data_IF_089473284155
#
_entry.id   IF_089473284155
#
_cell.length_a   1.000
_cell.length_b   1.000
_cell.length_c   1.000
_cell.angle_alpha   90.00
_cell.angle_beta   90.00
_cell.angle_gamma   90.00
#
_symmetry.space_group_name_H-M   'P 1'
#
loop_
_entity.id
_entity.type
_entity.pdbx_description
1 polymer ?
#
# COMPACT_ATOMS: atom_id res chain seq x y z
N UNK A 1 -28.72 6.58 9.75
CA UNK A 1 -28.04 8.08 9.51
C UNK A 1 -27.73 8.67 10.28
N UNK A 2 -25.96 8.66 9.85
CA UNK A 2 -24.86 8.99 10.66
C UNK A 2 -24.90 10.23 10.37
N UNK A 3 -24.76 10.98 11.67
CA UNK A 3 -24.79 12.12 12.43
C UNK A 3 -23.51 12.86 11.52
N UNK A 4 -23.48 13.95 10.27
CA UNK A 4 -22.38 14.02 9.76
C UNK A 4 -22.06 15.01 10.76
N UNK A 5 -20.76 15.08 11.46
CA UNK A 5 -19.82 15.81 12.33
C UNK A 5 -19.76 17.78 11.71
N UNK A 6 -20.14 18.20 12.26
CA UNK A 6 -20.17 19.87 11.69
C UNK A 6 -19.19 20.55 12.53
N UNK A 7 -18.13 21.14 11.09
CA UNK A 7 -16.93 21.74 11.81
C UNK A 7 -16.58 23.01 11.98
N UNK A 8 -15.89 23.72 12.92
CA UNK A 8 -15.74 25.02 13.07
C UNK A 8 -14.48 25.10 12.02
N UNK A 9 -14.39 25.31 11.11
CA UNK A 9 -12.65 25.65 9.85
C UNK A 9 -12.52 24.75 9.23
N UNK A 10 -11.14 24.50 9.74
CA UNK A 10 -10.37 23.63 8.72
C UNK A 10 -10.06 22.99 9.43
N UNK A 11 -10.46 21.16 8.74
CA UNK A 11 -10.01 19.90 9.48
C UNK A 11 -8.87 19.53 9.69
N UNK A 12 -8.22 19.47 10.72
CA UNK A 12 -7.17 19.20 10.67
C UNK A 12 -5.76 18.14 11.15
N UNK A 13 -7.36 16.91 10.68
CA UNK A 13 -6.68 15.51 10.51
C UNK A 13 -6.31 15.01 9.87
N UNK A 14 -5.11 14.39 10.08
CA UNK A 14 -3.89 13.46 8.98
C UNK A 14 -4.55 12.22 9.27
N UNK A 15 -5.18 11.50 8.23
CA UNK A 15 -5.28 10.23 8.17
C UNK A 15 -3.88 9.52 7.00
N UNK A 16 -3.39 8.77 7.57
CA UNK A 16 -2.33 7.81 7.02
C UNK A 16 -2.51 6.01 6.71
N UNK A 17 -3.13 5.69 5.19
CA UNK A 17 -3.18 4.32 5.26
C UNK A 17 -1.39 3.92 4.68
N UNK A 18 -1.04 2.72 4.83
CA UNK A 18 0.29 2.54 4.92
C UNK A 18 0.11 0.93 4.72
N UNK A 19 0.59 0.21 3.62
CA UNK A 19 0.85 -1.17 3.33
C UNK A 19 2.13 -1.58 2.90
N UNK A 20 2.57 -3.21 3.95
CA UNK A 20 3.38 -3.98 3.64
C UNK A 20 2.72 -5.21 2.85
N UNK A 21 3.31 -4.86 1.59
CA UNK A 21 2.77 -6.21 0.48
C UNK A 21 3.73 -7.29 0.74
N UNK A 22 4.01 -8.52 0.28
CA UNK A 22 4.64 -9.70 0.10
C UNK A 22 4.09 -10.83 -0.83
N UNK A 23 4.90 -10.83 -1.62
CA UNK A 23 4.83 -12.04 -2.61
C UNK A 23 6.06 -13.17 -2.44
N UNK A 24 5.50 -14.28 -2.37
CA UNK A 24 6.88 -15.11 -1.87
C UNK A 24 6.65 -16.21 -3.18
N UNK A 25 7.76 -16.61 -3.81
CA UNK A 25 8.39 -17.64 -4.47
C UNK A 25 9.30 -18.34 -4.87
N UNK A 26 9.14 -20.12 -4.91
CA UNK A 26 10.20 -20.84 -4.96
C UNK A 26 10.98 -21.02 -6.42
N UNK A 27 12.56 -20.44 -6.25
CA UNK A 27 13.30 -20.31 -7.19
C UNK A 27 14.33 -20.88 -6.59
N UNK A 28 14.79 -21.98 -6.79
CA UNK A 28 16.01 -22.96 -6.73
C UNK A 28 17.37 -22.52 -7.36
N UNK A 29 16.87 -22.59 -8.76
CA UNK A 29 18.29 -22.83 -10.21
C UNK A 29 18.21 -21.03 -9.88
N UNK A 30 19.58 -20.39 -10.46
CA UNK A 30 19.69 -19.05 -11.13
C UNK A 30 18.91 -19.10 -11.95
N UNK A 31 18.58 -19.62 -12.97
CA UNK A 31 17.74 -19.43 -14.14
C UNK A 31 16.32 -19.26 -13.65
N UNK A 32 15.85 -19.93 -12.33
CA UNK A 32 14.04 -19.81 -12.12
C UNK A 32 14.41 -18.43 -10.95
N UNK A 33 15.48 -17.96 -10.37
CA UNK A 33 15.66 -16.84 -9.85
C UNK A 33 16.12 -15.65 -10.73
N UNK A 34 16.62 -15.45 -11.89
CA UNK A 34 16.75 -14.22 -12.77
C UNK A 34 15.17 -14.74 -13.82
N UNK A 35 14.22 -15.32 -13.79
CA UNK A 35 12.84 -15.51 -14.25
C UNK A 35 11.96 -14.53 -12.99
N UNK A 36 12.09 -14.70 -11.93
CA UNK A 36 11.37 -14.53 -11.40
C UNK A 36 11.75 -13.32 -11.26
N UNK A 37 12.95 -12.65 -10.63
CA UNK A 37 13.64 -10.90 -10.81
C UNK A 37 12.64 -10.38 -11.95
N UNK A 38 12.91 -11.24 -13.28
CA UNK A 38 12.65 -10.57 -15.01
C UNK A 38 10.84 -10.47 -14.65
N UNK A 39 10.44 -10.89 -14.14
CA UNK A 39 8.51 -10.94 -13.87
C UNK A 39 8.39 -9.93 -12.75
N UNK A 40 9.49 -9.63 -12.01
CA UNK A 40 8.91 -8.92 -10.48
C UNK A 40 9.02 -7.50 -11.41
N UNK A 41 10.15 -7.39 -12.27
CA UNK A 41 10.32 -6.10 -12.87
C UNK A 41 9.51 -5.67 -14.29
N UNK A 42 8.70 -6.84 -14.76
CA UNK A 42 8.04 -6.31 -15.47
C UNK A 42 6.70 -6.10 -14.66
N UNK A 43 6.37 -6.82 -13.78
CA UNK A 43 4.73 -6.43 -13.08
C UNK A 43 4.96 -5.29 -12.27
N UNK A 44 6.04 -4.60 -11.68
CA UNK A 44 6.66 -3.42 -10.70
C UNK A 44 7.32 -2.35 -11.02
N UNK A 45 7.44 -2.57 -12.18
CA UNK A 45 8.43 -1.02 -12.71
C UNK A 45 7.51 -0.23 -12.49
N UNK A 46 8.44 1.22 -12.52
CA UNK A 46 8.23 2.73 -12.20
C UNK A 46 7.02 2.93 -13.11
N UNK A 47 6.86 2.54 -14.32
CA UNK A 47 5.99 2.94 -15.47
C UNK A 47 4.23 2.37 -14.59
N UNK A 48 4.67 0.81 -14.03
CA UNK A 48 3.37 0.50 -13.92
C UNK A 48 2.55 0.93 -12.57
N UNK A 49 3.91 0.87 -11.14
CA UNK A 49 3.64 1.99 -10.39
C UNK A 49 3.09 2.68 -10.29
N UNK A 50 3.70 4.14 -11.26
CA UNK A 50 2.75 5.62 -11.53
C UNK A 50 1.76 5.29 -12.36
N UNK A 51 0.91 4.38 -12.68
CA UNK A 51 0.02 4.18 -12.85
C UNK A 51 -1.60 3.52 -12.12
N UNK A 52 -1.37 2.89 -11.15
CA UNK A 52 -1.23 2.61 -9.64
C UNK A 52 -1.67 3.61 -9.01
N UNK A 53 -0.12 4.32 -8.51
CA UNK A 53 -0.72 5.90 -7.39
C UNK A 53 -1.98 6.36 -8.29
N UNK A 54 -1.34 7.23 -9.47
CA UNK A 54 -2.40 7.68 -10.27
C UNK A 54 -3.85 7.61 -10.05
N UNK A 55 -4.13 6.08 -10.12
CA UNK A 55 -5.59 5.52 -9.72
C UNK A 55 -5.75 5.92 -8.42
N UNK A 56 -4.97 5.21 -7.09
CA UNK A 56 -4.97 5.42 -6.12
C UNK A 56 -5.62 7.38 -5.73
N UNK A 57 -4.72 8.09 -6.73
CA UNK A 57 -4.93 9.79 -6.47
C UNK A 57 -6.40 10.13 -6.90
N UNK A 58 -6.78 9.84 -8.02
CA UNK A 58 -8.13 9.89 -9.07
C UNK A 58 -9.65 9.21 -7.81
N UNK A 59 -9.12 8.06 -6.82
CA UNK A 59 -10.10 7.66 -6.44
C UNK A 59 -10.21 8.29 -4.73
N UNK A 60 -9.59 8.65 -4.32
CA UNK A 60 -9.68 9.64 -2.60
C UNK A 60 -10.15 11.05 -3.59
N UNK A 61 -10.30 11.37 -4.24
CA UNK A 61 -10.65 12.82 -5.39
C UNK A 61 -9.68 13.73 -4.92
N UNK A 62 -8.39 13.58 -5.28
CA UNK A 62 -7.13 14.58 -4.90
C UNK A 62 -6.67 14.75 -6.30
N UNK A 63 -5.46 15.74 -6.54
CA UNK A 63 -4.98 16.74 -7.53
C UNK A 63 -3.44 15.97 -7.78
N UNK A 64 -2.77 15.51 -8.78
CA UNK A 64 -1.00 15.52 -8.64
C UNK A 64 -0.69 16.88 -8.68
N UNK A 65 0.17 17.03 -7.80
CA UNK A 65 0.75 18.37 -8.24
C UNK A 65 2.38 17.66 -8.70
N UNK A 66 2.49 17.05 -8.49
CA UNK A 66 4.91 16.30 -8.87
C UNK A 66 4.46 14.84 -8.87
N UNK A 67 5.13 14.33 -9.50
CA UNK A 67 5.16 12.86 -9.36
C UNK A 67 7.08 12.90 -9.51
N UNK A 68 7.25 12.14 -8.62
CA UNK A 68 9.54 11.06 -8.59
C UNK A 68 9.19 10.05 -9.04
N UNK A 69 9.68 9.31 -9.83
CA UNK A 69 10.11 7.81 -10.08
C UNK A 69 11.13 7.68 -10.45
N UNK A 70 11.68 6.71 -10.39
CA UNK A 70 13.10 5.61 -10.81
C UNK A 70 13.15 4.16 -10.23
N UNK A 71 13.44 3.51 -11.57
CA UNK A 71 13.99 2.21 -11.39
C UNK A 71 15.00 2.36 -10.89
N UNK A 72 15.78 0.93 -10.44
CA UNK A 72 16.60 0.81 -9.33
C UNK A 72 17.57 -0.41 -9.99
N UNK A 73 18.98 -0.19 -9.94
CA UNK A 73 19.79 -0.95 -10.22
C UNK A 73 20.61 -1.73 -9.44
N UNK A 74 20.64 -3.32 -9.12
CA UNK A 74 20.03 -4.25 -9.69
C UNK A 74 18.54 -4.37 -10.47
N UNK A 75 17.96 -4.19 -9.46
CA UNK A 75 15.92 -4.61 -9.52
C UNK A 75 15.36 -3.47 -8.58
N UNK A 76 14.05 -3.45 -9.12
CA UNK A 76 13.14 -2.67 -8.04
C UNK A 76 13.18 -1.18 -8.42
N UNK A 77 11.71 -0.44 -8.04
CA UNK A 77 11.30 0.81 -8.26
C UNK A 77 10.84 1.73 -7.56
N UNK A 78 11.06 3.43 -7.08
CA UNK A 78 10.22 3.84 -6.45
C UNK A 78 9.04 4.82 -7.08
N UNK A 79 8.17 5.30 -6.37
CA UNK A 79 7.06 5.81 -6.89
C UNK A 79 6.79 6.95 -5.57
N UNK A 80 6.77 8.05 -6.01
CA UNK A 80 6.71 9.38 -4.83
C UNK A 80 5.39 10.15 -5.92
N UNK A 81 4.36 10.99 -5.26
CA UNK A 81 3.50 11.69 -5.68
C UNK A 81 3.07 12.45 -4.72
N UNK A 82 3.32 13.88 -5.41
CA UNK A 82 3.09 15.04 -4.24
C UNK A 82 1.36 14.95 -4.61
N UNK A 83 0.36 14.96 -3.66
CA UNK A 83 -0.56 15.37 -4.27
C UNK A 83 -1.71 16.67 -3.28
N UNK A 84 -2.81 17.57 -3.72
CA UNK A 84 -3.43 18.34 -3.32
C UNK A 84 -4.99 18.04 -3.19
N UNK A 85 -5.23 17.89 -1.94
CA UNK A 85 -7.19 17.51 -1.81
C UNK A 85 -8.06 18.76 -2.27
N UNK A 86 -7.60 20.02 -2.71
CA UNK A 86 -8.74 20.86 -3.15
C UNK A 86 -8.67 21.73 -4.51
N UNK A 87 -9.11 21.72 -5.09
CA UNK A 87 -8.02 22.24 -6.57
C UNK A 87 -7.33 23.59 -6.28
N UNK A 88 -6.61 23.64 -7.41
CA UNK A 88 -5.59 25.08 -7.67
C UNK A 88 -6.81 25.90 -7.31
N UNK A 89 -6.93 26.59 -6.69
CA UNK A 89 -7.85 28.03 -7.27
C UNK A 89 -6.80 28.50 -7.82
N UNK A 90 -6.97 28.65 -9.41
CA UNK A 90 -6.34 29.62 -9.86
C UNK A 90 -6.34 31.11 -9.65
N UNK A 91 -4.99 31.43 -8.83
CA UNK A 91 -5.16 32.53 -8.74
C UNK A 91 -5.21 33.98 -9.73
N UNK A 92 -6.52 34.07 -9.42
CA UNK A 92 -7.03 35.65 -9.53
C UNK A 92 -6.42 35.69 -11.05
N UNK A 93 -6.62 35.73 -12.01
CA UNK A 93 -6.85 35.92 -13.67
C UNK A 93 -5.84 37.21 -13.82
N UNK A 94 -4.56 37.02 -13.16
CA UNK A 94 -3.86 38.38 -13.25
C UNK A 94 -3.61 38.61 -14.91
N UNK A 95 -4.32 39.74 -15.27
CA UNK A 95 -3.82 40.42 -16.80
C UNK A 95 -2.64 40.86 -16.53
N UNK A 96 -1.48 40.32 -16.35
CA UNK A 96 -0.24 41.28 -16.47
C UNK A 96 0.46 40.19 -17.12
N UNK A 97 0.47 40.95 -18.41
CA UNK A 97 1.67 40.04 -19.33
C UNK A 97 3.21 40.72 -18.62
N UNK A 98 3.38 39.42 -17.65
CA UNK A 98 4.92 39.04 -17.66
C UNK A 98 5.91 38.05 -18.01
N UNK A 99 6.90 38.02 -18.17
CA UNK A 99 7.56 37.10 -18.39
C UNK A 99 7.03 35.25 -18.09
N UNK A 100 6.45 34.39 -18.22
CA UNK A 100 6.23 33.63 -18.04
C UNK A 100 6.82 32.98 -16.72
N UNK A 101 5.51 32.34 -16.21
CA UNK A 101 6.08 31.61 -14.54
C UNK A 101 7.22 30.96 -14.90
N UNK A 102 8.28 31.02 -14.15
CA UNK A 102 9.39 29.82 -14.16
C UNK A 102 8.61 28.72 -13.50
N UNK A 103 9.14 27.73 -13.95
CA UNK A 103 8.58 26.12 -12.90
C UNK A 103 8.92 26.33 -11.75
N UNK A 104 8.35 27.06 -11.03
CA UNK A 104 7.88 26.93 -9.36
C UNK A 104 8.04 25.72 -9.08
N UNK A 105 9.15 25.20 -8.17
CA UNK A 105 8.83 23.90 -7.73
C UNK A 105 7.80 24.17 -6.22
N UNK A 106 7.01 23.67 -6.86
CA UNK A 106 5.70 24.00 -5.55
C UNK A 106 5.81 23.21 -4.36
N UNK A 107 6.59 24.15 -3.30
CA UNK A 107 7.24 23.90 -2.15
C UNK A 107 6.88 24.72 -1.12
N UNK A 108 5.36 25.23 -0.95
CA UNK A 108 4.94 25.56 0.16
C UNK A 108 3.54 25.49 0.13
N UNK A 109 2.61 24.54 0.74
CA UNK A 109 1.14 24.66 1.00
C UNK A 109 1.23 24.01 1.84
N UNK A 110 0.42 23.90 3.07
CA UNK A 110 0.22 22.75 4.22
C UNK A 110 -1.18 22.24 4.15
N UNK A 111 -1.58 22.29 3.26
CA UNK A 111 -2.42 20.95 2.60
C UNK A 111 -1.88 20.35 1.83
N UNK A 112 -0.47 19.96 1.55
CA UNK A 112 0.17 18.66 0.72
C UNK A 112 0.01 17.19 1.36
N UNK A 113 -0.53 16.35 0.73
CA UNK A 113 -0.37 15.13 1.10
C UNK A 113 0.64 13.97 0.12
N UNK A 114 0.39 12.98 0.77
CA UNK A 114 1.43 12.23 -0.56
C UNK A 114 1.06 10.75 -0.82
N UNK A 115 1.37 10.17 -1.71
CA UNK A 115 1.40 9.00 -2.21
C UNK A 115 2.42 8.21 -2.49
N UNK A 116 3.38 7.05 -2.05
CA UNK A 116 4.22 6.50 -2.40
C UNK A 116 4.22 5.09 -2.15
N UNK A 117 4.78 4.45 -2.78
CA UNK A 117 5.16 3.19 -3.56
C UNK A 117 7.01 2.88 -3.37
N UNK A 118 7.55 2.11 -2.81
CA UNK A 118 8.76 1.56 -2.99
C UNK A 118 8.91 -0.04 -2.73
N UNK A 119 9.42 -0.67 -3.92
CA UNK A 119 9.99 -2.28 -3.64
C UNK A 119 11.22 -2.74 -3.42
N UNK A 120 11.19 -3.73 -3.00
CA UNK A 120 12.14 -4.47 -2.85
C UNK A 120 12.38 -6.32 -2.95
N UNK A 121 12.95 -6.66 -4.14
CA UNK A 121 13.00 -7.85 -4.50
C UNK A 121 13.98 -8.45 -3.44
N UNK A 122 13.88 -9.08 -3.27
CA UNK A 122 14.78 -10.28 -1.93
C UNK A 122 15.01 -11.70 -2.84
N UNK A 123 16.33 -11.85 -3.63
CA UNK A 123 16.61 -13.53 -3.43
C UNK A 123 17.15 -14.12 -2.14
N UNK A 124 17.14 -15.04 -1.60
CA UNK A 124 18.54 -15.71 -0.98
C UNK A 124 18.17 -16.48 -1.47
N UNK A 125 20.13 -17.17 -1.24
CA UNK A 125 20.31 -18.59 -2.10
C UNK A 125 20.08 -19.84 -1.42
N UNK A 126 20.13 -19.53 0.14
CA UNK A 126 20.49 -20.38 1.23
C UNK A 126 19.32 -21.55 0.79
N UNK A 127 17.43 -21.24 0.54
CA UNK A 127 16.87 -22.30 0.81
C UNK A 127 15.94 -22.16 -0.64
N UNK A 128 15.82 -21.57 -1.46
CA UNK A 128 15.67 -21.81 -2.92
C UNK A 128 13.91 -20.82 -2.38
N UNK A 129 13.60 -19.89 -1.76
CA UNK A 129 12.85 -19.02 -1.78
C UNK A 129 13.43 -17.89 -1.59
N UNK A 130 12.57 -17.01 -2.53
CA UNK A 130 12.59 -15.37 -2.67
C UNK A 130 11.43 -14.31 -2.66
N UNK A 131 11.14 -13.45 -2.01
CA UNK A 131 10.52 -12.58 -1.33
C UNK A 131 10.34 -11.38 -1.73
N UNK A 132 9.23 -10.41 -2.42
CA UNK A 132 9.44 -9.42 -2.94
C UNK A 132 8.84 -8.44 -2.14
N UNK A 133 8.77 -7.86 -1.70
CA UNK A 133 8.25 -6.87 -0.50
C UNK A 133 8.15 -5.46 -1.56
N UNK A 134 6.85 -4.98 -1.39
CA UNK A 134 5.78 -3.48 -1.86
C UNK A 134 5.66 -2.71 -0.93
N UNK A 135 6.21 -1.68 -0.20
CA UNK A 135 5.89 -0.39 0.68
C UNK A 135 4.99 0.59 0.13
N UNK A 136 3.66 1.02 0.61
CA UNK A 136 3.14 1.66 0.07
C UNK A 136 2.55 2.66 1.46
N UNK A 137 2.24 4.08 1.05
CA UNK A 137 2.30 4.85 1.81
C UNK A 137 0.76 5.66 1.36
N UNK A 138 -0.23 6.18 2.20
CA UNK A 138 -1.45 6.73 1.20
C UNK A 138 -1.58 7.96 2.42
N UNK A 139 -1.24 8.85 2.40
CA UNK A 139 -1.63 9.59 3.38
C UNK A 139 -2.25 11.15 2.76
N UNK A 140 -3.52 11.54 3.64
CA UNK A 140 -4.43 12.46 3.44
C UNK A 140 -4.39 13.59 4.38
N UNK A 141 -5.28 14.16 4.45
CA UNK A 141 -5.66 15.64 5.19
C UNK A 141 -6.75 15.83 4.89
N UNK A 142 -7.58 16.60 6.02
CA UNK A 142 -9.18 17.06 5.84
C UNK A 142 -10.11 15.68 5.74
N UNK A 143 -10.92 16.07 5.14
CA UNK A 143 -12.04 15.07 4.99
C UNK A 143 -12.18 13.50 4.08
N UNK A 144 -10.52 13.49 3.52
CA UNK A 144 -10.80 12.21 2.49
C UNK A 144 -10.26 11.07 3.46
N UNK A 145 -10.72 10.40 3.28
CA UNK A 145 -10.42 9.05 3.93
C UNK A 145 -9.21 8.29 3.14
N UNK A 146 -8.47 7.35 3.45
CA UNK A 146 -7.77 7.06 2.71
C UNK A 146 -7.65 6.05 2.57
N UNK A 147 -8.73 4.72 3.40
CA UNK A 147 -9.72 3.72 3.38
C UNK A 147 -10.34 3.68 2.24
N UNK A 148 -10.58 4.34 1.28
CA UNK A 148 -11.31 4.35 -0.06
C UNK A 148 -10.72 3.68 -0.86
N UNK A 149 -9.22 3.77 -0.98
CA UNK A 149 -8.17 2.86 -1.73
C UNK A 149 -7.88 1.48 -1.37
N UNK A 150 -8.16 0.91 -0.27
CA UNK A 150 -7.91 -0.11 0.21
C UNK A 150 -7.97 -1.69 -0.55
N UNK A 151 -9.42 -1.64 -0.82
CA UNK A 151 -9.73 -2.72 -1.59
C UNK A 151 -8.81 -2.79 -3.08
N UNK A 152 -8.78 -1.53 -4.02
CA UNK A 152 -8.22 -1.69 -4.69
C UNK A 152 -6.72 -1.70 -4.87
N UNK A 153 -5.63 -1.64 -3.83
CA UNK A 153 -4.48 -1.63 -3.59
C UNK A 153 -4.28 -3.27 -3.08
N UNK A 154 -5.23 -3.55 -2.83
CA UNK A 154 -4.92 -5.05 -1.97
C UNK A 154 -5.15 -6.01 -3.37
N UNK A 155 -6.38 -5.93 -4.09
CA UNK A 155 -6.31 -6.33 -5.96
C UNK A 155 -5.50 -6.11 -7.18
N UNK A 156 -4.57 -5.00 -6.64
CA UNK A 156 -3.71 -4.58 -7.68
C UNK A 156 -1.96 -5.22 -7.43
N UNK A 157 -2.04 -5.43 -6.64
CA UNK A 157 -0.91 -6.43 -6.28
C UNK A 157 -0.99 -7.95 -5.53
N UNK A 158 -2.48 -8.22 -5.53
CA UNK A 158 -2.58 -10.03 -5.56
C UNK A 158 -1.57 -10.78 -4.64
N UNK A 159 -1.77 -10.47 -2.98
CA UNK A 159 -0.17 -10.84 -2.78
C UNK A 159 -0.64 -11.71 -1.53
N UNK A 160 0.60 -12.71 -1.19
CA UNK A 160 0.40 -13.50 -0.11
C UNK A 160 0.14 -13.26 0.96
N UNK A 161 1.23 -11.97 2.16
CA UNK A 161 1.45 -11.27 2.89
C UNK A 161 1.03 -9.99 2.65
N UNK A 162 0.08 -9.57 3.59
CA UNK A 162 -0.54 -8.32 3.51
C UNK A 162 -0.62 -7.71 4.91
N UNK A 163 0.40 -6.49 5.44
CA UNK A 163 0.12 -6.04 6.56
C UNK A 163 -0.23 -4.36 6.29
N UNK A 164 -1.56 -3.86 6.92
CA UNK A 164 -2.27 -2.83 6.64
C UNK A 164 -2.44 -1.69 7.89
N UNK A 165 -1.99 -0.64 8.10
CA UNK A 165 -1.67 -0.02 9.12
C UNK A 165 -2.60 1.48 8.84
N UNK A 166 -3.47 1.60 9.90
CA UNK A 166 -4.66 2.93 9.37
C UNK A 166 -4.41 4.02 10.65
N UNK A 167 -3.75 4.81 10.34
CA UNK A 167 -3.86 5.65 11.80
C UNK A 167 -4.30 7.22 11.66
N UNK A 168 -4.80 8.13 12.41
CA UNK A 168 -5.22 8.97 12.70
C UNK A 168 -4.67 10.17 13.46
N UNK A 169 -3.93 11.39 13.28
CA UNK A 169 -3.89 12.03 14.20
C UNK A 169 -3.36 13.66 13.67
N UNK A 170 -3.71 14.41 15.02
CA UNK A 170 -4.31 15.61 15.07
C UNK A 170 -5.46 15.90 15.44
N UNK A 171 -6.13 17.13 15.42
CA UNK A 171 -7.27 17.28 16.24
C UNK A 171 -8.31 18.20 15.01
N UNK A 172 -9.31 18.02 15.33
CA UNK A 172 -10.58 19.23 14.76
C UNK A 172 -11.14 19.55 15.57
N UNK A 173 -12.02 20.85 15.55
CA UNK A 173 -13.10 21.12 16.55
C UNK A 173 -14.42 21.61 16.03
N UNK A 174 -15.09 21.02 16.85
CA UNK A 174 -16.87 20.83 16.67
C UNK A 174 -17.38 22.82 16.50
N UNK A 175 -18.44 22.79 16.43
CA UNK A 175 -18.30 24.21 16.81
C UNK A 175 -19.25 24.34 18.19
N UNK A 176 -19.11 23.88 19.13
CA UNK A 176 -19.38 24.04 20.66
C UNK A 176 -17.90 24.09 21.03
N UNK A 177 -16.84 23.88 20.19
CA UNK A 177 -15.29 24.08 20.58
C UNK A 177 -14.53 22.70 20.89
N UNK A 178 -15.29 21.67 21.14
CA UNK A 178 -15.07 20.72 21.50
C UNK A 178 -14.01 19.42 20.61
N UNK A 179 -12.68 19.08 21.06
CA UNK A 179 -11.90 18.66 20.30
C UNK A 179 -12.67 17.09 20.29
N UNK A 180 -11.98 17.00 18.83
CA UNK A 180 -12.30 15.75 18.14
C UNK A 180 -11.04 14.79 17.12
N UNK A 181 -11.06 13.72 18.10
CA UNK A 181 -9.19 12.86 17.29
C UNK A 181 -9.49 12.13 16.18
N UNK A 182 -10.82 11.75 15.75
CA UNK A 182 -11.29 11.28 14.82
C UNK A 182 -12.65 11.48 14.45
N UNK A 183 -13.31 11.45 13.11
CA UNK A 183 -14.01 12.06 12.30
C UNK A 183 -15.13 10.95 11.63
N UNK A 184 -15.02 9.72 11.85
CA UNK A 184 -15.27 8.30 11.34
C UNK A 184 -15.63 7.18 12.55
N UNK A 185 -16.47 6.46 12.92
CA UNK A 185 -16.70 5.22 13.84
C UNK A 185 -15.49 4.00 12.94
N UNK A 186 -14.52 3.85 13.22
CA UNK A 186 -13.67 2.45 13.01
C UNK A 186 -13.12 1.92 14.39
N UNK A 187 -13.56 0.07 14.52
CA UNK A 187 -13.41 -0.78 15.11
C UNK A 187 -12.30 -1.88 14.59
N UNK A 188 -11.87 -1.95 13.02
CA UNK A 188 -11.00 -2.54 12.33
C UNK A 188 -11.13 -2.01 11.18
N UNK A 189 -9.63 -2.51 10.46
CA UNK A 189 -9.67 -1.61 9.30
C UNK A 189 -10.67 -3.22 7.97
N UNK A 190 -10.69 -4.40 8.93
CA UNK A 190 -11.39 -5.39 8.14
C UNK A 190 -13.02 -4.92 7.93
N UNK A 191 -13.54 -4.03 8.49
CA UNK A 191 -15.15 -3.94 8.25
C UNK A 191 -14.94 -2.64 6.53
N UNK A 192 -14.00 -2.36 6.08
CA UNK A 192 -13.57 -1.83 5.07
C UNK A 192 -13.50 -2.86 3.53
N UNK A 193 -13.19 -3.94 3.84
CA UNK A 193 -12.47 -5.28 2.98
C UNK A 193 -14.30 -5.15 2.70
N UNK A 194 -13.77 -5.53 1.15
CA UNK A 194 -15.00 -6.42 0.28
C UNK A 194 -15.07 -7.90 0.41
N UNK A 195 -16.40 -8.74 0.62
CA UNK A 195 -16.36 -10.02 1.13
C UNK A 195 -15.62 -10.89 0.24
N UNK A 196 -14.97 -10.59 -1.03
CA UNK A 196 -14.36 -11.39 -1.66
C UNK A 196 -13.01 -11.40 -0.99
N UNK A 197 -12.50 -10.37 -0.73
CA UNK A 197 -10.86 -10.03 0.31
C UNK A 197 -10.42 -10.75 1.76
N UNK A 198 -12.24 -10.81 2.69
CA UNK A 198 -12.36 -11.07 3.46
C UNK A 198 -12.20 -12.55 3.80
N UNK A 199 -13.19 -13.49 2.78
CA UNK A 199 -13.45 -14.80 2.23
C UNK A 199 -11.92 -15.37 1.95
N UNK A 200 -10.89 -14.55 1.36
CA UNK A 200 -9.45 -14.93 0.74
C UNK A 200 -8.49 -14.90 2.08
N UNK A 201 -8.58 -14.56 2.61
CA UNK A 201 -7.63 -14.20 3.73
C UNK A 201 -7.81 -14.58 4.93
N UNK A 202 -6.86 -14.97 6.00
CA UNK A 202 -6.94 -15.06 7.45
C UNK A 202 -6.18 -13.56 8.11
N UNK A 203 -7.16 -12.81 8.79
CA UNK A 203 -7.01 -11.93 9.06
C UNK A 203 -6.70 -11.56 10.59
N UNK A 204 -5.80 -11.13 11.05
CA UNK A 204 -5.79 -10.91 12.68
C UNK A 204 -5.74 -8.93 13.07
N UNK A 205 -6.59 -8.37 13.84
CA UNK A 205 -6.03 -7.28 14.12
C UNK A 205 -5.18 -6.41 15.55
N UNK A 206 -4.66 -5.70 15.55
CA UNK A 206 -3.53 -5.68 16.38
C UNK A 206 -4.07 -4.07 17.24
N UNK A 207 -5.13 -3.55 17.20
CA UNK A 207 -5.26 -2.27 17.48
C UNK A 207 -5.16 -1.60 18.65
N UNK A 208 -4.57 -0.21 18.59
CA UNK A 208 -4.42 0.79 20.04
C UNK A 208 -5.37 2.05 19.70
N UNK A 209 -6.64 1.52 20.06
CA UNK A 209 -7.57 2.20 20.06
C UNK A 209 -7.46 3.56 20.64
N UNK A 210 -6.90 3.97 22.01
CA UNK A 210 -6.60 5.06 22.37
C UNK A 210 -5.58 6.09 21.48
N UNK A 211 -4.93 5.26 20.51
CA UNK A 211 -3.87 5.82 19.65
C UNK A 211 -4.60 6.59 18.19
N UNK A 212 -5.57 6.05 18.13
CA UNK A 212 -6.20 5.60 16.64
C UNK A 212 -5.59 5.03 15.45
N UNK A 213 -5.04 3.79 16.24
CA UNK A 213 -4.11 3.05 15.43
C UNK A 213 -4.23 1.77 15.27
N UNK A 214 -4.50 1.79 14.32
CA UNK A 214 -5.59 0.55 13.61
C UNK A 214 -4.31 -0.30 13.04
N UNK A 215 -4.46 -2.15 12.80
CA UNK A 215 -3.31 -2.83 12.40
C UNK A 215 -3.77 -3.64 11.83
N UNK A 216 -3.79 -3.99 10.75
CA UNK A 216 -4.98 -5.94 10.34
C UNK A 216 -3.52 -6.16 9.36
N UNK A 217 -2.57 -7.27 9.90
CA UNK A 217 -2.39 -8.31 9.26
C UNK A 217 -3.55 -9.67 8.43
N UNK A 218 -2.87 -9.96 7.17
CA UNK A 218 -3.54 -10.39 6.15
C UNK A 218 -2.73 -11.57 5.82
N UNK A 219 -3.27 -13.00 5.38
CA UNK A 219 -2.54 -14.06 5.01
C UNK A 219 -3.70 -14.80 4.04
N UNK A 220 -2.99 -14.91 2.84
CA UNK A 220 -3.56 -15.97 1.84
C UNK A 220 -4.59 -17.18 2.64
N UNK A 221 -5.46 -17.71 2.44
CA UNK A 221 -6.12 -18.56 3.08
C UNK A 221 -5.70 -20.37 2.18
N UNK A 222 -5.95 -19.87 0.67
CA UNK A 222 -5.92 -21.17 -0.09
C UNK A 222 -4.50 -20.85 -0.66
N UNK A 223 -3.37 -22.26 -0.45
CA UNK A 223 -2.55 -22.35 -1.22
C UNK A 223 -2.15 -23.02 -1.81
N UNK A 224 -1.87 -22.66 -2.65
CA UNK A 224 -1.69 -23.58 -4.56
C UNK A 224 -0.34 -23.29 -4.67
N UNK A 225 0.31 -25.14 -4.58
CA UNK A 225 1.75 -24.32 -5.31
C UNK A 225 2.05 -24.69 -6.39
N UNK A 226 1.23 -24.58 -7.39
CA UNK A 226 1.29 -23.71 -8.86
C UNK A 226 1.67 -22.60 -9.01
N UNK A 227 0.82 -21.70 -7.67
CA UNK A 227 1.62 -20.20 -8.03
C UNK A 227 2.39 -20.05 -7.69
N UNK A 228 2.80 -20.76 -7.10
CA UNK A 228 4.77 -20.67 -5.90
C UNK A 228 5.82 -21.44 -6.82
N UNK A 229 5.52 -21.80 -7.73
CA UNK A 229 6.77 -22.70 -8.72
C UNK A 229 6.95 -21.70 -10.14
N UNK A 230 8.28 -21.19 -10.36
CA UNK A 230 8.39 -21.33 -11.84
C UNK A 230 9.03 -22.06 -13.00
N UNK A 231 8.18 -22.13 -13.88
CA UNK A 231 8.83 -23.06 -15.08
C UNK A 231 8.58 -24.52 -15.38
N UNK A 232 7.89 -25.21 -14.26
CA UNK A 232 7.74 -25.84 -13.86
C UNK A 232 5.81 -26.53 -13.09
N UNK A 233 5.21 -27.32 -13.51
CA UNK A 233 4.13 -27.92 -12.61
C UNK A 233 4.38 -28.45 -11.22
N UNK A 234 3.53 -28.36 -10.29
CA UNK A 234 3.89 -28.69 -8.92
C UNK A 234 3.17 -30.43 -9.36
N UNK A 235 2.80 -31.16 -10.36
CA UNK A 235 2.10 -32.04 -10.65
C UNK A 235 3.42 -32.94 -11.57
N UNK A 236 4.14 -32.12 -11.78
CA UNK A 236 5.73 -32.89 -12.30
C UNK A 236 6.74 -33.11 -11.47
N UNK A 237 6.44 -32.22 -10.41
CA UNK A 237 7.24 -32.67 -8.62
C UNK A 237 7.57 -34.14 -8.07
N UNK A 238 8.34 -34.32 -7.69
CA UNK A 238 8.15 -35.98 -6.77
C UNK A 238 7.33 -35.56 -5.16
N UNK A 239 6.30 -36.14 -4.95
CA UNK A 239 5.68 -35.80 -4.06
C UNK A 239 6.39 -35.50 -2.33
N UNK A 240 7.60 -35.98 -2.59
CA UNK A 240 8.59 -35.81 -1.11
C UNK A 240 8.85 -33.94 -1.42
N UNK A 241 9.01 -34.09 -2.95
CA UNK A 241 9.68 -32.61 -3.38
C UNK A 241 8.94 -31.59 -2.99
N UNK A 242 7.62 -31.97 -3.49
CA UNK A 242 6.74 -30.67 -3.80
C UNK A 242 6.25 -30.80 -2.26
N UNK A 243 6.16 -31.55 -1.11
CA UNK A 243 5.92 -31.51 0.58
C UNK A 243 6.95 -30.42 1.03
N UNK A 244 8.03 -30.61 0.67
CA UNK A 244 9.59 -30.22 1.14
C UNK A 244 9.15 -28.47 0.46
N UNK A 245 8.87 -28.29 -0.50
CA UNK A 245 8.44 -27.09 -1.00
C UNK A 245 7.83 -26.37 -0.34
N UNK A 246 6.35 -26.86 0.01
CA UNK A 246 5.41 -26.38 0.50
C UNK A 246 5.47 -25.96 1.70
N UNK A 247 5.93 -26.62 2.63
CA UNK A 247 6.24 -26.44 3.39
C UNK A 247 7.47 -25.19 4.11
N UNK A 248 8.86 -24.74 3.26
CA UNK A 248 9.06 -23.99 3.35
C UNK A 248 8.55 -22.41 2.91
N UNK A 249 7.51 -22.40 2.27
CA UNK A 249 6.99 -21.45 1.66
C UNK A 249 5.58 -21.34 2.56
N UNK A 250 5.25 -21.89 3.09
CA UNK A 250 4.24 -22.14 4.29
C UNK A 250 5.39 -21.39 5.58
N UNK A 251 6.06 -21.77 6.01
CA UNK A 251 6.84 -21.25 7.00
C UNK A 251 7.32 -19.99 6.59
N UNK A 252 7.89 -19.19 5.33
CA UNK A 252 7.98 -18.23 5.34
C UNK A 252 6.64 -16.86 5.58
N UNK A 253 6.06 -17.71 4.95
CA UNK A 253 4.44 -16.33 5.00
C UNK A 253 4.39 -16.75 6.63
N UNK A 254 4.09 -17.52 7.09
CA UNK A 254 3.92 -17.62 8.72
C UNK A 254 4.60 -16.53 9.72
N UNK A 255 6.28 -16.87 9.35
CA UNK A 255 7.11 -15.97 9.74
C UNK A 255 6.87 -14.59 9.37
N UNK A 256 6.66 -14.25 8.29
CA UNK A 256 6.10 -12.56 8.16
C UNK A 256 4.53 -12.36 8.69
N UNK A 257 3.67 -12.71 8.26
CA UNK A 257 2.66 -12.67 9.18
C UNK A 257 2.38 -12.36 10.78
N UNK A 258 2.83 -12.78 11.30
CA UNK A 258 3.82 -13.21 12.57
C UNK A 258 4.72 -12.04 13.21
N UNK A 259 5.68 -11.74 12.03
CA UNK A 259 6.91 -10.88 11.96
C UNK A 259 7.66 -11.52 13.57
N UNK A 260 8.01 -13.01 13.23
CA UNK A 260 9.35 -14.08 13.96
C UNK A 260 9.23 -14.97 13.35
N UNK A 261 10.20 -15.62 13.69
CA UNK A 261 10.86 -16.90 12.67
C UNK A 261 10.05 -17.71 13.73
N UNK A 262 9.05 -19.05 13.56
CA UNK A 262 8.94 -19.88 13.52
C UNK A 262 9.74 -21.27 14.35
N UNK A 263 9.81 -21.63 15.84
CA UNK A 263 10.71 -22.74 16.34
C UNK A 263 10.05 -23.92 15.55
#
# INVERSE_FOLDING_TARGET
METKLQLHGFNNLTKSLSFNIYDICYAQTEEQREAYIDYIDEMYNAERLTQILTDVVKIIGANILNIARQDYEPHGASVTMLIAEHELTDGEANNEESPGPLPDTIVAHLDKSHVTVHTYPESHPHDGVSTFRADIDVSTCGLISPLKVLNYLIHSFDSDVVTVDYRVRGFTRDVDGTKHYIDHDINSIQNYLTEDTQNAYQMIDVNVYQENLFHTKMMLKNFNLDNYVFGVNASDLDPAEAQSIEDRLRREMLEIFYSRNVE
#
